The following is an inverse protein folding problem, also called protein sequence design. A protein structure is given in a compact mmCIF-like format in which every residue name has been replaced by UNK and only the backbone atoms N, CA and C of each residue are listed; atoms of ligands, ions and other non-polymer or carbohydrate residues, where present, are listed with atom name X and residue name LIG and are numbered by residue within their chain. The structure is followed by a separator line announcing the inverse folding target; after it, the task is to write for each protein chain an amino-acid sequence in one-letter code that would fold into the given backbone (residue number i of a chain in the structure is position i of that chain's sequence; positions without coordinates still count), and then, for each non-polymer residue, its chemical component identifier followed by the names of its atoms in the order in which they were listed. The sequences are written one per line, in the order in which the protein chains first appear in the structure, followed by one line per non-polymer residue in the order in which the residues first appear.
data_IF_940908590486
#
_entry.id   IF_940908590486
#
_cell.length_a   1.000
_cell.length_b   1.000
_cell.length_c   1.000
_cell.angle_alpha   90.00
_cell.angle_beta   90.00
_cell.angle_gamma   90.00
#
_symmetry.space_group_name_H-M   'P 1'
#
loop_
_entity.id
_entity.type
_entity.pdbx_description
1 polymer ?
#
# COMPACT_ATOMS: atom_id res chain seq x y z
N UNK A 1 17.43 -12.04 -23.52
CA UNK A 1 15.62 -11.46 -24.50
C UNK A 1 14.89 -12.40 -24.07
N UNK A 2 13.84 -11.92 -23.23
CA UNK A 2 12.56 -11.03 -23.56
C UNK A 2 12.07 -10.97 -22.12
N UNK A 3 11.48 -9.73 -22.18
CA UNK A 3 11.17 -9.46 -20.73
C UNK A 3 9.71 -10.00 -20.85
N UNK A 4 8.99 -10.68 -19.79
CA UNK A 4 7.47 -11.46 -19.56
C UNK A 4 7.40 -10.05 -19.17
N UNK A 5 7.00 -8.83 -19.67
CA UNK A 5 5.48 -7.91 -19.28
C UNK A 5 4.89 -8.79 -18.56
N UNK A 6 4.25 -8.55 -17.27
CA UNK A 6 2.76 -8.87 -16.58
C UNK A 6 3.11 -8.01 -15.59
N UNK A 7 2.13 -6.30 -16.16
CA UNK A 7 1.23 -6.10 -15.80
C UNK A 7 0.16 -7.07 -15.47
N UNK A 8 0.27 -7.00 -13.93
CA UNK A 8 -1.15 -6.51 -12.75
C UNK A 8 -0.58 -5.37 -11.99
N UNK A 9 -1.87 -4.69 -11.64
CA UNK A 9 -1.79 -3.88 -10.96
C UNK A 9 -2.36 -5.19 -9.54
N UNK A 10 -1.35 -5.56 -8.89
CA UNK A 10 -1.67 -6.28 -7.87
C UNK A 10 -2.55 -5.23 -6.49
N UNK A 11 -3.82 -5.14 -6.85
CA UNK A 11 -4.42 -4.33 -5.73
C UNK A 11 -4.13 -5.27 -4.53
N UNK A 12 -3.04 -4.84 -3.95
CA UNK A 12 -2.66 -5.41 -2.29
C UNK A 12 -3.51 -4.51 -1.14
N UNK A 13 -4.10 -5.28 -1.08
CA UNK A 13 -5.38 -4.33 0.34
C UNK A 13 -4.19 -4.51 1.23
N UNK A 14 -3.38 -3.07 1.22
CA UNK A 14 -2.86 -3.34 2.90
C UNK A 14 -3.88 -2.71 3.45
N UNK A 15 -3.59 -3.59 5.25
CA UNK A 15 -4.04 -3.10 6.30
C UNK A 15 -3.36 -2.42 7.13
N UNK A 16 -3.98 -1.42 7.59
CA UNK A 16 -3.02 -0.95 8.78
C UNK A 16 -3.78 -0.38 9.82
N UNK A 17 -3.70 -0.37 11.12
CA UNK A 17 -4.68 -0.56 12.13
C UNK A 17 -4.03 0.90 13.28
N UNK A 18 -4.20 2.32 13.12
CA UNK A 18 -4.23 3.49 13.95
C UNK A 18 -5.52 2.80 14.98
N UNK A 19 -4.73 3.30 16.14
CA UNK A 19 -5.35 3.50 17.70
C UNK A 19 -7.15 3.36 17.59
N UNK A 20 -8.15 2.44 17.74
CA UNK A 20 -9.57 2.21 17.82
C UNK A 20 -10.17 1.24 16.83
N UNK A 21 -10.52 -0.31 16.76
CA UNK A 21 -11.54 -0.63 16.34
C UNK A 21 -11.99 -0.04 14.52
N UNK A 22 -10.98 -0.87 13.82
CA UNK A 22 -11.41 -1.03 12.49
C UNK A 22 -10.12 -1.22 11.44
N UNK A 23 -9.95 -1.90 10.43
CA UNK A 23 -8.88 -1.64 9.32
C UNK A 23 -9.13 -0.55 8.54
N UNK A 24 -8.69 0.81 9.22
CA UNK A 24 -8.73 2.26 8.23
C UNK A 24 -8.26 2.58 7.67
N UNK A 25 -6.85 1.96 6.77
CA UNK A 25 -6.21 2.07 5.61
C UNK A 25 -5.45 0.94 4.85
N UNK A 26 -5.97 1.27 3.44
CA UNK A 26 -5.21 0.31 2.41
C UNK A 26 -4.96 1.31 1.54
N UNK A 27 -4.25 0.37 0.59
CA UNK A 27 -3.36 1.37 -0.41
C UNK A 27 -2.42 0.10 -1.37
N UNK A 28 -2.46 0.67 -2.74
CA UNK A 28 -2.09 -0.45 -3.85
C UNK A 28 -0.36 -0.15 -3.80
N UNK A 29 0.22 -1.76 -3.51
CA UNK A 29 1.36 -1.50 -3.95
C UNK A 29 1.86 -1.38 -5.35
N UNK A 30 2.70 -0.41 -5.70
CA UNK A 30 3.52 0.05 -6.50
C UNK A 30 5.56 -0.84 -7.19
N UNK A 31 5.58 -1.55 -6.19
CA UNK A 31 7.02 -2.23 -6.08
C UNK A 31 7.67 -1.26 -5.05
N UNK A 32 9.37 -1.55 -5.32
CA UNK A 32 10.30 -1.15 -4.71
C UNK A 32 10.00 -0.09 -3.63
N UNK A 33 9.37 -1.01 -2.35
CA UNK A 33 8.70 -0.58 -1.32
C UNK A 33 7.64 0.34 -1.02
N UNK A 34 6.98 0.72 -2.39
CA UNK A 34 6.07 1.73 -2.09
C UNK A 34 4.56 1.36 -2.22
N UNK A 35 3.90 2.45 -2.25
CA UNK A 35 2.17 2.25 -1.92
C UNK A 35 1.76 3.37 -2.36
N UNK A 36 0.73 3.80 -3.61
CA UNK A 36 -0.17 4.44 -3.74
C UNK A 36 -1.56 4.33 -2.84
N UNK A 37 -2.05 5.59 -2.15
CA UNK A 37 -3.07 5.78 -0.76
C UNK A 37 -3.42 6.76 -1.52
N UNK A 38 -4.98 6.98 -0.91
CA UNK A 38 -5.34 8.13 -0.23
C UNK A 38 -4.69 8.41 1.25
N UNK A 39 -3.90 9.67 1.03
CA UNK A 39 -3.46 10.23 2.15
C UNK A 39 -4.49 11.28 3.47
N UNK A 40 -4.28 12.38 3.85
CA UNK A 40 -4.96 13.03 4.63
C UNK A 40 -6.10 13.93 3.27
N UNK A 41 -6.99 14.89 4.25
CA UNK A 41 -7.50 15.62 3.44
C UNK A 41 -7.01 16.49 2.18
N UNK A 42 -5.78 16.99 3.68
CA UNK A 42 -4.69 18.20 2.60
C UNK A 42 -4.19 17.51 1.51
N UNK A 43 -3.56 16.31 1.22
CA UNK A 43 -2.22 15.47 0.88
C UNK A 43 -2.56 14.73 -0.56
N UNK A 44 -4.20 14.03 -0.23
CA UNK A 44 -5.03 13.48 -1.30
C UNK A 44 -4.35 12.11 -1.85
N UNK A 45 -4.40 12.19 -2.98
CA UNK A 45 -3.53 10.85 -3.72
C UNK A 45 -2.41 10.81 -3.36
N UNK A 46 -2.07 9.92 -2.74
CA UNK A 46 -0.46 10.13 -2.91
C UNK A 46 0.79 8.31 -2.65
N UNK A 47 1.87 8.56 -3.10
CA UNK A 47 2.82 7.75 -3.09
C UNK A 47 4.13 8.23 -1.81
N UNK A 48 3.58 6.95 -1.35
CA UNK A 48 4.82 6.99 -0.31
C UNK A 48 5.77 5.66 -0.18
N UNK A 49 6.51 5.86 0.67
CA UNK A 49 8.07 4.71 1.08
C UNK A 49 6.61 3.93 1.94
N UNK A 50 7.16 2.49 2.52
CA UNK A 50 6.91 1.31 3.63
C UNK A 50 8.19 1.53 4.19
N UNK A 51 8.96 1.98 3.97
CA UNK A 51 10.38 2.33 4.91
C UNK A 51 9.90 3.16 5.78
N UNK A 52 8.74 4.21 5.63
CA UNK A 52 8.62 5.20 6.76
C UNK A 52 8.29 4.30 8.08
N UNK A 53 8.92 4.92 8.54
CA UNK A 53 8.53 4.35 10.09
C UNK A 53 6.94 4.00 10.57
N UNK A 54 6.05 5.12 10.03
CA UNK A 54 4.73 5.25 10.69
C UNK A 54 4.42 3.64 9.98
N UNK A 55 4.49 3.91 8.31
CA UNK A 55 3.79 2.61 7.86
C UNK A 55 4.36 1.20 8.11
N UNK A 56 5.87 0.97 8.67
CA UNK A 56 6.37 -0.11 8.58
C UNK A 56 5.82 -0.55 9.61
N UNK A 57 5.50 0.67 11.06
CA UNK A 57 5.01 -0.33 11.91
C UNK A 57 3.37 -0.94 11.95
N UNK A 58 3.17 -0.44 11.31
CA UNK A 58 1.47 -0.13 11.01
C UNK A 58 1.04 -1.37 9.73
N UNK A 59 2.31 -1.91 9.09
CA UNK A 59 1.73 -2.71 7.96
C UNK A 59 1.39 -4.36 8.54
N UNK A 60 0.31 -4.73 7.97
CA UNK A 60 -0.32 -5.97 8.65
C UNK A 60 0.37 -7.24 7.69
N UNK A 61 -0.34 -6.86 6.83
CA UNK A 61 0.17 -7.69 4.88
C UNK A 61 -0.68 -7.36 4.03
N UNK A 62 -0.36 -8.08 3.11
CA UNK A 62 -1.11 -7.90 1.34
C UNK A 62 -1.77 -8.33 1.21
N UNK A 63 -2.42 -8.42 0.44
CA UNK A 63 -3.52 -9.60 -0.68
C UNK A 63 -3.11 -9.52 -2.11
N UNK A 64 -3.00 -10.20 -2.53
CA UNK A 64 -2.67 -10.35 -4.53
C UNK A 64 -4.58 -11.20 -4.95
N UNK A 65 -4.58 -9.96 -5.78
CA UNK A 65 -5.66 -10.15 -6.10
C UNK A 65 -5.65 -11.62 -7.69
N UNK A 66 -6.19 -12.62 -8.10
CA UNK A 66 -5.39 -13.32 -9.21
C UNK A 66 -7.35 -13.55 -10.61
#
# INVERSE_FOLDING_TARGET
MVQHQMSQMIVQAMTIQPYKDGVPHSGIYNGNKQMIHAGTEETGVEITSLDNSYWQSHYIGAKSFQ
#
